data_IF_421620891214
#
_entry.id   IF_421620891214
#
_cell.length_a   1.000
_cell.length_b   1.000
_cell.length_c   1.000
_cell.angle_alpha   90.00
_cell.angle_beta   90.00
_cell.angle_gamma   90.00
#
_symmetry.space_group_name_H-M   'P 1'
#
loop_
_entity.id
_entity.type
_entity.pdbx_description
1 polymer ?
#
# COMPACT_ATOMS: atom_id res chain seq x y z
N UNK A 1 1.17 22.34 3.14
CA UNK A 1 1.16 21.77 2.39
C UNK A 1 1.29 21.83 0.95
N UNK A 2 3.04 22.21 1.22
CA UNK A 2 3.78 22.37 -0.26
C UNK A 2 4.57 21.12 -0.43
N UNK A 3 5.44 20.55 0.47
CA UNK A 3 6.06 19.58 0.87
C UNK A 3 5.57 18.38 0.09
N UNK A 4 4.31 18.02 0.75
CA UNK A 4 3.88 16.55 0.22
C UNK A 4 3.02 16.70 -1.12
N UNK A 5 3.60 17.99 -2.04
CA UNK A 5 2.88 18.17 -3.44
C UNK A 5 4.05 17.27 -4.09
N UNK A 6 4.88 16.96 -3.74
CA UNK A 6 5.81 16.85 -4.72
C UNK A 6 6.46 15.81 -4.39
N UNK A 7 6.24 14.40 -5.21
CA UNK A 7 6.61 13.34 -5.31
C UNK A 7 8.57 12.67 -5.00
N UNK A 8 8.90 13.71 -4.93
CA UNK A 8 10.46 13.45 -5.00
C UNK A 8 10.85 13.77 -3.52
N UNK A 9 10.06 14.75 -2.93
CA UNK A 9 10.24 15.08 -1.50
C UNK A 9 9.75 13.77 -0.76
N UNK A 10 8.42 12.97 -1.12
CA UNK A 10 7.66 12.16 -0.47
C UNK A 10 8.64 10.83 -0.56
N UNK A 11 9.24 10.33 -1.39
CA UNK A 11 10.27 8.95 -2.06
C UNK A 11 11.30 9.63 -0.75
N UNK A 12 12.40 10.97 -0.73
CA UNK A 12 13.06 11.44 -0.20
C UNK A 12 12.43 10.95 1.41
N UNK A 13 11.42 11.90 1.55
CA UNK A 13 10.67 11.34 3.55
C UNK A 13 10.74 9.93 3.58
N UNK A 14 10.17 9.25 2.79
CA UNK A 14 9.91 7.38 2.42
C UNK A 14 10.96 7.01 2.76
N UNK A 15 12.47 7.28 1.94
CA UNK A 15 13.56 6.77 2.44
C UNK A 15 14.49 7.18 3.58
N UNK A 16 14.16 8.16 4.10
CA UNK A 16 14.85 8.62 5.73
C UNK A 16 13.88 7.81 6.55
N UNK A 17 12.73 7.79 6.80
CA UNK A 17 11.81 7.55 7.65
C UNK A 17 12.13 5.53 7.64
N UNK A 18 11.75 4.97 6.68
CA UNK A 18 12.66 3.47 6.23
C UNK A 18 13.72 2.92 7.15
N UNK A 19 14.98 4.33 6.40
CA UNK A 19 16.34 3.94 7.51
C UNK A 19 16.33 4.06 8.80
N UNK A 20 15.32 5.27 9.41
CA UNK A 20 15.47 5.74 10.82
C UNK A 20 14.68 4.32 11.71
N UNK A 21 13.73 3.51 11.21
CA UNK A 21 13.33 2.23 11.59
C UNK A 21 14.29 1.39 11.34
N UNK A 22 15.14 1.30 10.75
CA UNK A 22 16.31 0.28 10.18
C UNK A 22 17.40 0.35 11.30
N UNK A 23 17.47 1.37 11.65
CA UNK A 23 18.39 1.93 12.97
C UNK A 23 18.53 1.39 14.17
N UNK A 24 16.84 1.21 14.18
CA UNK A 24 16.30 0.43 15.54
C UNK A 24 17.02 -0.89 15.39
N UNK A 25 17.09 -1.63 14.80
CA UNK A 25 17.39 -3.24 14.56
C UNK A 25 16.94 -3.71 15.15
N UNK A 26 15.53 -3.71 15.58
CA UNK A 26 14.62 -4.84 15.58
C UNK A 26 14.60 -6.07 15.22
N UNK A 27 15.15 -6.15 14.49
CA UNK A 27 15.36 -7.25 13.48
C UNK A 27 16.93 -8.25 14.02
N UNK A 28 17.56 -9.06 14.37
CA UNK A 28 18.86 -9.96 14.32
C UNK A 28 19.29 -9.96 13.10
N UNK A 29 18.17 -10.00 12.01
CA UNK A 29 19.15 -10.16 10.78
C UNK A 29 19.65 -9.24 9.91
N UNK A 30 19.28 -7.73 10.17
CA UNK A 30 19.53 -6.24 9.49
C UNK A 30 21.22 -6.58 9.83
N UNK A 31 21.62 -6.32 8.90
CA UNK A 31 23.36 -6.37 9.26
C UNK A 31 23.39 -4.79 9.54
N UNK A 32 24.85 -4.50 10.15
CA UNK A 32 25.37 -2.76 10.72
C UNK A 32 25.30 -2.11 9.32
N UNK A 33 24.91 -0.92 9.80
CA UNK A 33 24.96 -0.21 8.66
C UNK A 33 26.35 0.60 8.00
N UNK A 34 26.55 -0.01 6.53
CA UNK A 34 27.71 -0.06 6.25
C UNK A 34 28.08 1.15 5.68
N UNK A 35 29.23 1.75 5.83
CA UNK A 35 29.31 3.22 4.49
C UNK A 35 29.35 3.50 3.34
N UNK A 36 28.75 1.85 2.71
CA UNK A 36 28.69 2.16 1.25
C UNK A 36 26.50 2.44 1.23
N UNK A 37 26.45 1.39 2.46
CA UNK A 37 24.88 2.10 2.27
C UNK A 37 24.42 3.17 2.36
N UNK A 38 24.77 4.14 3.58
CA UNK A 38 25.21 5.54 3.99
C UNK A 38 25.57 6.09 2.87
N UNK A 39 26.26 5.86 2.08
CA UNK A 39 26.76 6.52 0.94
C UNK A 39 25.34 7.00 -0.30
N UNK A 40 24.84 5.46 -0.29
CA UNK A 40 23.56 5.45 -1.53
C UNK A 40 22.94 5.83 -0.90
N UNK A 41 22.09 5.83 0.79
CA UNK A 41 20.93 6.70 1.11
C UNK A 41 21.29 8.00 1.14
N UNK A 42 22.35 8.42 1.12
CA UNK A 42 22.61 10.08 1.29
C UNK A 42 22.88 10.97 -0.44
N UNK A 43 23.25 10.07 -0.91
CA UNK A 43 23.42 10.10 -2.33
C UNK A 43 22.02 10.20 -3.14
N UNK A 44 21.29 9.21 -2.90
CA UNK A 44 19.86 9.11 -3.59
C UNK A 44 18.62 10.53 -2.71
N UNK A 45 18.99 10.20 -1.53
CA UNK A 45 18.36 11.85 -1.00
C UNK A 45 18.47 12.80 -1.94
N UNK A 46 19.85 13.28 -1.75
CA UNK A 46 20.77 14.35 -2.45
C UNK A 46 20.01 14.35 -3.89
N UNK A 47 19.72 13.26 -4.69
CA UNK A 47 19.41 12.93 -6.02
C UNK A 47 17.38 13.78 -5.44
N UNK A 48 17.18 13.00 -5.33
CA UNK A 48 15.55 13.71 -4.52
C UNK A 48 15.34 15.00 -4.30
N UNK A 49 16.86 15.42 -3.51
CA UNK A 49 15.98 16.70 -2.72
C UNK A 49 16.45 17.93 -3.81
N UNK A 50 17.65 17.56 -4.92
CA UNK A 50 17.90 18.28 -6.23
C UNK A 50 16.56 18.51 -6.81
N UNK A 51 15.67 17.18 -7.23
CA UNK A 51 14.63 17.03 -8.66
C UNK A 51 14.08 17.42 -8.06
N UNK A 52 13.46 17.15 -6.41
CA UNK A 52 12.28 18.28 -5.69
C UNK A 52 12.33 19.02 -5.88
N UNK A 53 13.34 20.64 -5.72
CA UNK A 53 13.70 21.56 -5.74
C UNK A 53 13.57 21.86 -7.02
N UNK A 54 14.17 21.57 -7.55
CA UNK A 54 13.97 21.88 -9.75
C UNK A 54 12.99 21.91 -10.18
N UNK A 55 11.90 20.78 -9.58
CA UNK A 55 11.08 20.37 -10.18
C UNK A 55 9.38 21.35 -9.30
N UNK A 56 9.63 21.23 -8.14
CA UNK A 56 8.63 22.20 -7.66
C UNK A 56 8.58 23.74 -8.58
N UNK A 57 9.14 24.60 -8.74
CA UNK A 57 8.22 25.59 -9.64
C UNK A 57 7.31 24.95 -10.71
N UNK A 58 7.38 23.51 -11.65
CA UNK A 58 6.81 23.06 -12.45
C UNK A 58 5.64 22.84 -12.23
N UNK A 59 5.65 21.49 -10.83
CA UNK A 59 4.40 20.63 -10.39
C UNK A 59 3.64 21.58 -9.84
N UNK A 60 4.29 22.98 -9.66
CA UNK A 60 2.86 23.84 -8.98
C UNK A 60 2.20 24.88 -9.45
N UNK A 61 2.68 25.03 -11.13
CA UNK A 61 2.06 25.62 -11.95
C UNK A 61 1.23 24.40 -12.52
N UNK A 62 1.35 23.19 -12.57
CA UNK A 62 0.99 22.14 -13.51
C UNK A 62 -0.36 21.56 -12.55
N UNK A 63 -0.62 21.74 -10.84
CA UNK A 63 -1.62 22.18 -10.14
C UNK A 63 -2.29 22.94 -10.43
N UNK A 64 -1.75 24.22 -10.36
CA UNK A 64 -2.65 25.66 -10.31
C UNK A 64 -3.62 25.19 -11.65
N UNK A 65 -2.83 25.18 -12.50
CA UNK A 65 -3.79 25.17 -14.03
C UNK A 65 -4.93 23.59 -13.72
N UNK A 66 -4.52 22.15 -13.24
CA UNK A 66 -5.34 21.45 -13.43
C UNK A 66 -6.81 21.37 -11.88
N UNK A 67 -6.46 22.70 -11.24
CA UNK A 67 -7.50 22.89 -10.42
C UNK A 67 -8.30 24.11 -10.95
N UNK A 68 -7.82 24.56 -12.04
CA UNK A 68 -8.71 25.54 -13.42
C UNK A 68 -9.51 24.70 -14.11
N UNK A 69 -9.19 23.22 -14.55
CA UNK A 69 -9.48 22.95 -15.46
C UNK A 69 -10.52 21.77 -15.14
N UNK A 70 -10.41 21.46 -13.79
CA UNK A 70 -11.57 20.41 -12.83
C UNK A 70 -12.69 21.46 -12.59
N UNK A 71 -12.44 22.66 -12.47
CA UNK A 71 -13.24 23.60 -11.72
C UNK A 71 -14.44 23.42 -13.14
N UNK A 72 -14.00 23.83 -14.04
CA UNK A 72 -14.28 24.21 -15.18
C UNK A 72 -15.29 22.79 -16.10
N UNK A 73 -14.62 21.53 -15.60
CA UNK A 73 -15.31 20.30 -16.60
C UNK A 73 -16.63 19.94 -15.27
N UNK A 74 -16.37 20.61 -14.52
CA UNK A 74 -17.45 19.87 -12.76
C UNK A 74 -19.07 19.63 -13.27
N UNK A 75 -19.00 20.61 -13.89
CA UNK A 75 -20.48 20.44 -14.73
C UNK A 75 -21.17 19.22 -15.92
N UNK A 76 -19.63 18.98 -16.40
CA UNK A 76 -19.82 18.43 -18.08
C UNK A 76 -19.50 16.45 -17.12
N UNK A 77 -19.08 16.44 -15.98
CA UNK A 77 -18.46 14.85 -15.81
C UNK A 77 -19.80 14.01 -15.70
N UNK A 78 -19.45 12.88 -16.31
CA UNK A 78 -20.49 11.58 -16.47
C UNK A 78 -19.77 10.45 -15.92
N UNK A 79 -20.18 9.60 -14.80
CA UNK A 79 -19.60 8.25 -14.31
C UNK A 79 -20.33 6.88 -15.39
N UNK A 80 -18.99 6.41 -15.54
CA UNK A 80 -18.74 5.34 -16.96
C UNK A 80 -18.50 4.38 -16.04
N UNK A 81 -19.96 3.48 -16.11
CA UNK A 81 -19.56 1.91 -15.50
C UNK A 81 -18.73 0.68 -16.45
N UNK A 82 -18.38 1.28 -17.65
CA UNK A 82 -17.70 0.44 -18.71
C UNK A 82 -16.53 -0.52 -17.76
N UNK A 83 -15.50 0.20 -17.84
CA UNK A 83 -14.54 -0.24 -16.50
C UNK A 83 -14.69 -1.35 -15.63
N UNK A 84 -16.06 -0.77 -14.80
CA UNK A 84 -16.47 -1.57 -13.52
C UNK A 84 -16.50 -3.19 -13.89
N UNK A 85 -17.50 -2.97 -15.56
CA UNK A 85 -18.16 -4.34 -15.92
C UNK A 85 -16.83 -4.95 -16.50
N UNK A 86 -15.85 -4.19 -17.02
CA UNK A 86 -14.71 -5.10 -17.49
C UNK A 86 -13.73 -5.80 -16.58
N UNK A 87 -13.80 -5.02 -15.25
CA UNK A 87 -13.01 -5.38 -13.84
C UNK A 87 -13.74 -6.57 -13.71
N UNK A 88 -14.81 -6.24 -13.42
CA UNK A 88 -15.72 -7.58 -12.97
C UNK A 88 -15.82 -9.08 -14.00
N UNK A 89 -15.42 -8.67 -14.87
CA UNK A 89 -15.63 -9.76 -15.93
C UNK A 89 -14.04 -11.01 -16.23
N UNK A 90 -13.01 -9.60 -15.80
CA UNK A 90 -11.53 -10.08 -15.38
C UNK A 90 -11.50 -10.96 -14.10
N UNK A 91 -12.09 -10.47 -13.28
CA UNK A 91 -12.71 -11.44 -11.98
C UNK A 91 -12.60 -12.58 -12.08
N UNK A 92 -14.23 -12.08 -12.79
CA UNK A 92 -14.71 -13.65 -12.91
C UNK A 92 -13.63 -14.83 -13.72
N UNK A 93 -13.20 -14.58 -14.34
CA UNK A 93 -12.32 -15.22 -15.19
C UNK A 93 -11.28 -15.74 -14.71
N UNK A 94 -10.51 -15.79 -13.91
CA UNK A 94 -9.56 -15.49 -13.04
C UNK A 94 -10.31 -16.66 -11.82
N UNK A 95 -11.31 -16.69 -11.32
CA UNK A 95 -12.44 -17.17 -10.07
C UNK A 95 -12.64 -18.64 -11.11
N UNK A 96 -12.89 -18.44 -12.63
CA UNK A 96 -13.59 -19.29 -12.90
C UNK A 96 -12.52 -20.69 -13.55
N UNK A 97 -11.46 -19.83 -14.19
CA UNK A 97 -9.94 -20.96 -14.40
C UNK A 97 -9.48 -21.09 -13.12
N UNK A 98 -9.36 -20.77 -11.68
CA UNK A 98 -8.87 -21.43 -10.66
C UNK A 98 -9.58 -22.30 -9.75
N UNK A 99 -10.86 -22.10 -10.33
CA UNK A 99 -12.10 -22.94 -9.84
C UNK A 99 -12.28 -22.80 -8.01
N UNK A 100 -11.71 -21.85 -7.42
CA UNK A 100 -11.56 -20.93 -6.22
C UNK A 100 -11.83 -19.67 -5.74
N UNK A 101 -11.47 -19.54 -4.47
CA UNK A 101 -11.76 -17.85 -4.43
C UNK A 101 -10.90 -18.07 -3.09
N UNK A 102 -9.49 -17.33 -3.23
CA UNK A 102 -8.77 -17.07 -1.80
C UNK A 102 -9.15 -16.58 -0.72
N UNK A 103 -9.82 -15.89 -0.35
CA UNK A 103 -10.22 -15.60 0.85
C UNK A 103 -11.54 -17.14 1.35
N UNK A 104 -12.22 -17.22 0.72
CA UNK A 104 -12.94 -18.48 1.07
C UNK A 104 -11.50 -19.77 1.37
N UNK A 105 -11.17 -20.46 0.99
CA UNK A 105 -10.34 -21.11 0.92
C UNK A 105 -9.69 -21.26 1.99
N UNK A 106 -8.95 -20.08 2.27
CA UNK A 106 -8.34 -19.71 3.76
C UNK A 106 -8.91 -19.61 4.66
N UNK A 107 -10.25 -19.00 4.87
CA UNK A 107 -11.29 -19.55 6.06
C UNK A 107 -11.49 -20.98 5.95
N UNK A 108 -12.05 -21.49 4.93
CA UNK A 108 -12.25 -23.25 5.05
C UNK A 108 -10.95 -24.25 5.60
N UNK A 109 -9.88 -23.45 5.84
CA UNK A 109 -8.45 -23.93 6.56
C UNK A 109 -7.65 -24.69 5.42
N UNK A 110 -8.07 -24.77 3.95
CA UNK A 110 -7.17 -25.62 3.03
C UNK A 110 -6.05 -25.09 2.63
N UNK A 111 -4.72 -26.00 2.36
CA UNK A 111 -3.75 -25.69 1.94
C UNK A 111 -3.98 -24.83 0.40
N UNK A 112 -3.25 -24.11 0.85
CA UNK A 112 -3.48 -22.79 -0.41
C UNK A 112 -2.37 -21.79 -0.38
N UNK A 113 -1.43 -21.89 -1.63
CA UNK A 113 -0.47 -21.07 -2.10
C UNK A 113 -1.64 -19.97 -2.86
N UNK A 114 -1.20 -18.80 -2.84
CA UNK A 114 -2.23 -17.50 -3.36
C UNK A 114 -1.15 -17.40 -4.73
N UNK A 115 -0.10 -17.76 -4.95
CA UNK A 115 0.65 -17.89 -6.30
C UNK A 115 0.32 -18.00 -7.28
N UNK A 116 -0.49 -19.50 -6.99
CA UNK A 116 -1.26 -20.44 -8.18
C UNK A 116 -2.72 -19.87 -8.52
N UNK A 117 -2.95 -18.80 -7.64
CA UNK A 117 -4.00 -17.99 -8.33
C UNK A 117 -3.73 -17.14 -9.18
N UNK A 118 -2.83 -17.07 -10.56
CA UNK A 118 -3.22 -16.13 -11.60
C UNK A 118 -3.13 -16.70 -12.51
N UNK A 119 -4.05 -16.34 -13.49
CA UNK A 119 -4.05 -16.69 -15.15
C UNK A 119 -3.53 -15.63 -15.41
N UNK A 120 -2.26 -16.21 -15.98
CA UNK A 120 -0.97 -15.63 -17.01
C UNK A 120 -1.47 -14.56 -18.23
N UNK A 121 -1.10 -13.71 -17.89
CA UNK A 121 -1.48 -12.21 -18.42
C UNK A 121 -2.60 -11.54 -18.09
N UNK A 122 -3.61 -12.69 -17.74
CA UNK A 122 -4.97 -11.36 -17.30
C UNK A 122 -4.72 -11.08 -15.91
N UNK A 123 -4.04 -11.81 -15.11
CA UNK A 123 -3.87 -10.81 -14.30
C UNK A 123 -3.45 -9.73 -13.87
N UNK A 124 -2.33 -9.62 -15.11
CA UNK A 124 -1.61 -8.28 -14.82
C UNK A 124 -2.08 -7.21 -15.71
N UNK A 125 -3.16 -7.13 -16.28
CA UNK A 125 -4.25 -6.86 -17.03
C UNK A 125 -5.36 -6.27 -15.81
N UNK A 126 -5.63 -7.46 -14.98
CA UNK A 126 -6.86 -7.19 -13.77
C UNK A 126 -6.38 -6.20 -12.89
N UNK A 127 -4.86 -6.36 -12.22
CA UNK A 127 -4.97 -5.51 -11.13
C UNK A 127 -4.31 -4.14 -11.54
N UNK A 128 -3.19 -4.34 -12.64
CA UNK A 128 -3.11 -2.64 -13.37
C UNK A 128 -4.56 -1.71 -13.63
N UNK A 129 -5.55 -2.34 -14.09
CA UNK A 129 -7.02 -2.13 -14.39
C UNK A 129 -7.54 -1.74 -13.34
N UNK A 130 -7.44 -2.33 -12.38
CA UNK A 130 -8.10 -2.18 -10.72
C UNK A 130 -7.85 -1.66 -10.35
N UNK A 131 -6.52 -1.04 -10.03
CA UNK A 131 -5.61 -0.63 -9.08
C UNK A 131 -6.06 1.19 -9.85
N UNK A 132 -5.74 1.36 -11.39
CA UNK A 132 -5.75 2.74 -12.16
C UNK A 132 -7.19 3.36 -11.72
N UNK A 133 -8.36 2.23 -11.86
CA UNK A 133 -9.34 2.91 -11.66
C UNK A 133 -10.05 2.75 -9.97
N UNK A 134 -9.43 1.90 -9.37
CA UNK A 134 -9.61 2.41 -7.67
C UNK A 134 -9.25 3.79 -7.67
N UNK A 135 -8.08 3.83 -7.85
CA UNK A 135 -7.42 5.36 -7.80
C UNK A 135 -8.37 6.62 -8.03
N UNK A 136 -8.44 6.63 -9.75
CA UNK A 136 -9.21 7.43 -10.58
C UNK A 136 -10.66 7.64 -10.05
N UNK A 137 -11.38 6.87 -9.50
CA UNK A 137 -12.92 6.67 -8.81
C UNK A 137 -12.63 7.26 -7.47
N UNK A 138 -12.23 6.91 -6.83
CA UNK A 138 -11.94 7.93 -5.84
C UNK A 138 -11.35 9.54 -6.18
N UNK A 139 -10.40 9.69 -6.61
CA UNK A 139 -10.02 10.90 -7.15
C UNK A 139 -11.53 11.87 -7.68
N UNK A 140 -11.91 11.14 -8.69
CA UNK A 140 -13.32 11.72 -9.16
C UNK A 140 -14.37 12.07 -7.85
N UNK A 141 -14.90 11.09 -6.93
CA UNK A 141 -15.40 11.28 -5.68
C UNK A 141 -14.59 12.74 -4.90
N UNK A 142 -13.42 12.80 -4.80
CA UNK A 142 -13.33 14.00 -4.34
C UNK A 142 -13.65 14.99 -4.52
N UNK A 143 -13.39 15.16 -5.97
CA UNK A 143 -13.55 16.49 -6.45
C UNK A 143 -15.11 16.48 -7.15
N UNK A 144 -15.65 15.21 -7.49
CA UNK A 144 -17.15 15.34 -8.22
C UNK A 144 -18.25 15.22 -6.56
N UNK A 145 -17.59 14.61 -5.76
CA UNK A 145 -18.72 14.32 -4.48
C UNK A 145 -19.92 13.59 -5.21
N UNK A 146 -19.74 12.98 -6.40
CA UNK A 146 -20.51 11.94 -7.06
C UNK A 146 -20.31 10.18 -6.20
N UNK A 147 -21.77 9.91 -5.26
CA UNK A 147 -21.64 8.28 -4.78
C UNK A 147 -21.43 7.29 -5.42
N UNK A 148 -21.44 7.22 -6.61
CA UNK A 148 -21.38 6.39 -8.04
C UNK A 148 -20.02 6.34 -7.83
N UNK A 149 -18.95 7.52 -7.65
CA UNK A 149 -17.32 7.01 -8.42
C UNK A 149 -16.72 6.32 -6.51
N UNK A 150 -17.31 6.76 -5.15
CA UNK A 150 -17.00 5.99 -4.07
C UNK A 150 -16.86 4.80 -4.16
N UNK A 151 -18.49 4.22 -4.48
CA UNK A 151 -18.50 2.98 -4.61
C UNK A 151 -17.70 2.14 -5.66
N UNK A 152 -17.70 2.66 -6.54
CA UNK A 152 -16.73 2.32 -7.84
C UNK A 152 -15.52 1.59 -6.84
N UNK A 153 -14.99 2.54 -6.78
CA UNK A 153 -13.46 2.60 -5.67
C UNK A 153 -13.22 1.47 -4.26
N UNK A 154 -14.93 1.72 -3.92
CA UNK A 154 -15.30 0.32 -3.14
C UNK A 154 -15.06 -1.06 -3.49
N UNK A 155 -15.50 -1.54 -4.90
CA UNK A 155 -15.99 -2.54 -5.39
C UNK A 155 -14.72 -3.23 -5.67
N UNK A 156 -13.31 -2.16 -6.55
CA UNK A 156 -12.10 -2.93 -6.56
C UNK A 156 -11.41 -2.82 -5.50
N UNK A 157 -11.56 -2.19 -4.36
CA UNK A 157 -10.84 -2.46 -2.89
C UNK A 157 -11.49 -3.99 -2.69
N UNK A 158 -12.90 -4.24 -2.77
CA UNK A 158 -13.43 -5.22 -2.59
C UNK A 158 -13.03 -6.75 -3.10
N UNK A 159 -12.73 -6.69 -4.32
CA UNK A 159 -12.16 -7.51 -5.58
C UNK A 159 -11.01 -7.88 -4.62
N UNK A 160 -9.81 -6.88 -4.32
CA UNK A 160 -8.97 -7.05 -3.90
C UNK A 160 -8.55 -8.44 -2.77
N UNK A 161 -9.43 -7.34 -1.74
CA UNK A 161 -9.88 -8.00 -0.31
C UNK A 161 -10.24 -10.00 -0.67
N UNK A 162 -11.05 -9.98 -1.56
CA UNK A 162 -11.17 -11.26 -2.19
C UNK A 162 -10.32 -12.21 -2.56
N UNK A 163 -9.53 -11.55 -3.12
CA UNK A 163 -8.13 -12.21 -3.79
C UNK A 163 -6.95 -12.17 -2.61
N UNK A 164 -7.19 -11.16 -1.62
CA UNK A 164 -6.01 -11.12 -0.46
C UNK A 164 -4.59 -10.78 -0.84
N UNK A 165 -4.88 -9.82 -2.33
CA UNK A 165 -3.73 -8.91 -2.74
C UNK A 165 -3.62 -7.69 -1.84
N UNK A 166 -2.67 -8.13 -0.79
CA UNK A 166 -2.74 -7.06 0.50
C UNK A 166 -1.60 -5.93 -0.36
N UNK A 167 -0.19 -6.19 -1.18
CA UNK A 167 -0.19 -4.88 -1.46
C UNK A 167 -0.79 -4.26 -2.09
N UNK A 168 -1.74 -4.67 -3.06
CA UNK A 168 -2.35 -3.59 -3.90
C UNK A 168 -3.55 -2.88 -2.77
N UNK A 169 -4.17 -3.58 -2.05
CA UNK A 169 -5.09 -2.84 -0.68
C UNK A 169 -4.53 -1.72 -0.42
N UNK A 170 -3.22 -1.97 0.28
CA UNK A 170 -2.06 -1.11 0.61
C UNK A 170 -2.09 0.16 -0.59
N UNK A 171 -1.79 -0.05 -1.11
CA UNK A 171 -1.12 0.74 -2.32
C UNK A 171 -2.19 1.55 -2.66
N UNK A 172 -3.57 1.12 -3.40
CA UNK A 172 -4.67 2.06 -3.14
C UNK A 172 -4.90 2.76 -1.66
N UNK A 173 -5.19 2.23 -0.75
CA UNK A 173 -5.54 2.99 0.85
C UNK A 173 -4.33 4.11 0.76
N UNK A 174 -3.03 4.01 0.80
CA UNK A 174 -2.23 4.78 0.72
C UNK A 174 -2.67 6.05 -0.57
N UNK A 175 -2.76 5.58 -2.13
CA UNK A 175 -2.59 6.35 -2.50
C UNK A 175 -4.10 7.31 -2.33
N UNK A 176 -5.11 6.89 -1.71
CA UNK A 176 -6.41 7.71 -1.28
C UNK A 176 -6.05 8.72 -0.49
N UNK A 177 -5.26 8.47 0.75
CA UNK A 177 -4.64 9.21 1.53
C UNK A 177 -3.98 10.08 1.14
N UNK A 178 -3.19 10.00 -0.10
CA UNK A 178 -2.04 11.33 -0.71
C UNK A 178 -3.14 11.81 -1.29
N UNK A 179 -4.32 11.63 -2.05
CA UNK A 179 -5.41 11.98 -2.54
C UNK A 179 -5.87 13.09 -1.74
N UNK A 180 -6.29 12.29 -0.66
CA UNK A 180 -7.24 13.49 -0.10
C UNK A 180 -6.40 13.98 0.46
N UNK A 181 -5.34 14.24 1.60
CA UNK A 181 -4.56 15.05 1.88
C UNK A 181 -4.00 16.44 0.68
N UNK A 182 -3.60 16.23 -0.50
CA UNK A 182 -2.99 17.04 -1.27
C UNK A 182 -4.48 17.88 -1.96
N UNK A 183 -5.72 17.52 -1.91
CA UNK A 183 -7.01 17.73 -2.55
C UNK A 183 -7.46 18.46 -1.42
N UNK A 184 -7.89 18.43 0.18
CA UNK A 184 -8.60 19.02 0.62
C UNK A 184 -7.36 19.60 1.42
N UNK A 185 -7.84 20.49 1.96
CA UNK A 185 -6.94 21.43 3.46
C UNK A 185 -7.11 20.93 4.89
N UNK A 186 -6.33 19.55 5.26
CA UNK A 186 -6.76 18.83 6.25
C UNK A 186 -5.46 19.87 7.53
N UNK A 187 -6.42 19.76 8.74
CA UNK A 187 -5.68 20.26 9.96
C UNK A 187 -4.94 18.71 10.63
N UNK A 188 -4.43 19.47 10.96
CA UNK A 188 -3.22 18.50 11.70
C UNK A 188 -3.82 17.45 13.05
N UNK A 189 -5.16 17.51 13.55
CA UNK A 189 -5.99 16.81 13.94
C UNK A 189 -6.60 15.59 13.42
N UNK A 190 -6.85 16.52 12.11
CA UNK A 190 -7.75 14.53 10.77
C UNK A 190 -6.18 14.13 10.13
N UNK A 191 -5.72 14.70 10.47
CA UNK A 191 -4.17 13.43 10.17
C UNK A 191 -3.90 12.68 10.69
N UNK A 192 -4.08 13.10 12.13
CA UNK A 192 -3.48 12.37 13.50
C UNK A 192 -4.76 10.73 13.29
N UNK A 193 -5.57 11.61 13.37
CA UNK A 193 -6.91 10.30 13.22
C UNK A 193 -6.80 9.32 11.77
N UNK A 194 -6.39 10.15 11.10
CA UNK A 194 -6.07 9.41 9.41
C UNK A 194 -4.93 8.17 9.87
N UNK A 195 -3.88 9.07 10.43
CA UNK A 195 -2.79 7.65 10.76
C UNK A 195 -3.42 6.83 11.91
N UNK A 196 -3.54 6.70 12.72
CA UNK A 196 -4.68 6.13 14.22
C UNK A 196 -5.46 5.01 13.30
N UNK A 197 -6.16 5.69 12.21
CA UNK A 197 -6.38 4.69 11.37
C UNK A 197 -5.51 3.91 10.36
N UNK A 198 -5.08 4.34 9.65
CA UNK A 198 -3.91 3.65 9.08
C UNK A 198 -3.14 2.39 10.29
N UNK A 199 -3.01 2.94 11.02
CA UNK A 199 -1.72 2.20 12.06
C UNK A 199 -3.31 1.10 12.47
N UNK A 200 -4.11 0.88 12.90
CA UNK A 200 -5.10 0.24 12.78
C UNK A 200 -5.75 -0.74 12.03
N UNK A 201 -5.53 -0.16 10.40
CA UNK A 201 -5.83 -1.14 9.49
C UNK A 201 -4.43 -2.10 9.32
N UNK A 202 -2.49 -1.78 9.52
CA UNK A 202 -1.69 -1.96 9.56
C UNK A 202 -1.93 -3.55 10.68
N UNK A 203 -2.72 -3.31 11.76
CA UNK A 203 -2.58 -4.40 12.93
C UNK A 203 -3.40 -5.28 12.07
N UNK A 204 -5.04 -5.16 11.61
CA UNK A 204 -5.98 -6.06 11.10
C UNK A 204 -5.13 -6.48 10.07
N UNK A 205 -3.89 -6.14 8.93
CA UNK A 205 -3.55 -6.36 8.10
C UNK A 205 -2.31 -7.99 8.67
N UNK A 206 -1.62 -7.48 9.77
CA UNK A 206 -0.42 -7.91 10.74
C UNK A 206 -1.17 -9.62 10.63
N UNK A 207 -2.59 -9.55 11.34
CA UNK A 207 -3.37 -10.53 12.03
C UNK A 207 -3.84 -11.58 10.75
N UNK A 208 -4.28 -10.62 9.68
CA UNK A 208 -4.63 -11.44 8.34
C UNK A 208 -3.55 -11.59 7.80
N UNK A 209 -2.40 -11.17 8.31
CA UNK A 209 -0.82 -12.06 7.67
C UNK A 209 -0.58 -13.46 7.87
N UNK A 210 -0.82 -13.71 9.63
CA UNK A 210 -0.70 -14.67 10.17
C UNK A 210 -1.43 -16.12 9.11
N UNK A 211 -3.09 -15.62 9.24
CA UNK A 211 -3.83 -16.44 8.75
C UNK A 211 -3.37 -16.83 7.09
N UNK A 212 -3.01 -16.06 6.50
CA UNK A 212 -2.30 -16.43 5.08
C UNK A 212 -1.46 -17.19 5.31
N UNK A 213 -0.26 -17.29 6.44
CA UNK A 213 0.99 -18.09 6.11
C UNK A 213 0.21 -19.58 7.03
N UNK A 214 -0.26 -19.51 7.99
CA UNK A 214 -1.24 -20.73 8.28
C UNK A 214 -1.80 -21.74 7.05
N UNK A 215 -2.68 -20.84 6.01
CA UNK A 215 -3.17 -21.66 4.56
C UNK A 215 -1.86 -22.01 3.67
N UNK A 216 -0.97 -21.38 4.00
CA UNK A 216 -0.08 -21.52 3.07
C UNK A 216 1.02 -23.11 3.37
N UNK A 217 1.68 -22.73 5.24
CA UNK A 217 2.23 -24.14 5.51
C UNK A 217 1.97 -25.05 5.52
N UNK A 218 0.72 -24.98 5.83
CA UNK A 218 -0.49 -25.85 6.97
C UNK A 218 -0.24 -26.57 8.25
N UNK A 219 0.56 -25.14 8.64
CA UNK A 219 0.85 -25.38 10.12
C UNK A 219 -0.36 -24.41 10.43
N UNK A 220 -1.22 -25.19 11.53
CA UNK A 220 -2.43 -24.68 12.41
C UNK A 220 -1.73 -23.22 13.42
N UNK A 221 -0.84 -24.01 14.07
CA UNK A 221 -0.27 -23.39 14.87
C UNK A 221 0.94 -21.93 14.67
N UNK A 222 1.14 -21.62 13.23
CA UNK A 222 1.28 -20.56 12.81
C UNK A 222 0.96 -19.44 13.38
N UNK A 223 1.84 -18.66 14.07
CA UNK A 223 1.73 -17.25 14.79
C UNK A 223 3.62 -16.01 14.15
N UNK A 224 2.99 -15.10 14.01
CA UNK A 224 3.74 -13.93 14.35
C UNK A 224 4.90 -14.67 15.02
N UNK A 225 5.46 -14.82 16.16
CA UNK A 225 6.12 -15.51 16.57
C UNK A 225 7.32 -16.35 16.40
N UNK A 226 6.06 -17.14 15.08
CA UNK A 226 7.72 -17.91 14.30
C UNK A 226 8.69 -17.03 13.42
N UNK A 227 7.90 -16.20 12.63
CA UNK A 227 8.85 -15.43 11.72
C UNK A 227 9.72 -14.19 13.21
N UNK A 228 8.98 -13.60 14.55
CA UNK A 228 10.22 -13.43 15.39
C UNK A 228 11.31 -13.72 15.88
N UNK A 229 11.40 -15.26 16.31
CA UNK A 229 11.57 -16.36 15.84
C UNK A 229 13.20 -16.53 14.93
N UNK A 230 12.36 -16.58 13.58
CA UNK A 230 13.40 -16.96 12.42
C UNK A 230 14.44 -15.47 12.29
N UNK A 231 13.54 -14.11 12.60
CA UNK A 231 14.08 -13.30 11.58
C UNK A 231 15.19 -12.88 13.59
N UNK A 232 15.19 -13.63 14.53
CA UNK A 232 15.81 -12.96 15.94
C UNK A 232 14.99 -11.24 15.92
N UNK A 233 13.66 -10.91 16.15
CA UNK A 233 13.62 -10.30 16.90
C UNK A 233 13.31 -9.81 18.26
N UNK A 234 13.56 -8.20 18.17
CA UNK A 234 14.33 -8.10 19.60
C UNK A 234 12.92 -8.01 20.86
N UNK A 235 13.74 -8.22 22.23
CA UNK A 235 12.93 -8.17 23.13
C UNK A 235 11.66 -7.27 23.44
N UNK A 236 11.35 -6.18 22.87
CA UNK A 236 10.35 -5.01 22.44
C UNK A 236 9.32 -6.10 22.11
N UNK A 237 9.06 -6.67 21.02
CA UNK A 237 8.34 -7.36 20.11
C UNK A 237 7.71 -8.24 20.66
N UNK A 238 8.78 -9.47 21.66
CA UNK A 238 8.72 -10.87 22.16
C UNK A 238 8.25 -10.61 23.81
N UNK A 239 8.61 -9.88 24.29
CA UNK A 239 7.39 -9.53 25.83
C UNK A 239 6.38 -8.90 25.84
N UNK A 240 5.99 -8.32 24.39
CA UNK A 240 4.68 -7.23 24.19
C UNK A 240 3.77 -7.82 23.40
N UNK A 241 3.45 -9.11 23.72
CA UNK A 241 2.36 -9.50 22.44
C UNK A 241 1.26 -9.06 21.77
N UNK A 242 0.93 -7.98 22.69
CA UNK A 242 0.05 -6.90 21.86
C UNK A 242 0.86 -5.99 20.13
N UNK A 243 1.81 -5.69 20.57
CA UNK A 243 2.72 -4.97 19.29
C UNK A 243 3.47 -6.37 18.30
N UNK A 244 3.03 -7.53 18.54
CA UNK A 244 3.42 -8.23 17.95
C UNK A 244 3.33 -8.13 15.85
N UNK A 245 1.81 -7.99 16.11
CA UNK A 245 1.12 -7.53 14.70
C UNK A 245 1.68 -6.87 14.07
N UNK A 246 2.59 -5.68 14.80
CA UNK A 246 3.08 -4.80 14.06
C UNK A 246 4.19 -4.88 13.50
N UNK A 247 5.06 -6.13 13.92
CA UNK A 247 6.44 -6.68 13.89
C UNK A 247 6.47 -6.48 11.98
N UNK A 248 5.26 -7.02 11.96
CA UNK A 248 5.16 -7.79 10.00
C UNK A 248 5.71 -6.30 9.52
N UNK A 249 4.56 -5.16 9.97
CA UNK A 249 4.65 -4.09 9.28
C UNK A 249 5.93 -3.02 9.82
N UNK A 250 6.98 -3.36 10.74
CA UNK A 250 7.71 -2.84 10.73
C UNK A 250 9.19 -3.59 9.85
N UNK A 251 9.25 -4.92 9.85
CA UNK A 251 9.69 -5.49 8.65
C UNK A 251 9.47 -5.28 6.87
N UNK A 252 8.35 -4.83 6.81
CA UNK A 252 7.95 -4.26 5.47
C UNK A 252 8.56 -2.98 5.41
N UNK A 253 8.01 -2.47 6.36
CA UNK A 253 8.76 -0.82 6.10
C UNK A 253 10.18 -0.80 5.73
N UNK A 254 11.16 -1.48 6.64
CA UNK A 254 12.56 -1.22 7.18
C UNK A 254 13.39 -2.29 5.60
N UNK A 255 12.90 -3.26 5.43
CA UNK A 255 13.61 -4.24 4.33
C UNK A 255 13.83 -3.38 3.09
N UNK A 256 13.44 -2.70 2.69
CA UNK A 256 13.85 -2.11 2.09
C UNK A 256 15.11 -1.55 1.63
N UNK A 257 15.78 -1.11 2.47
CA UNK A 257 17.16 -0.17 2.64
C UNK A 257 17.90 -1.60 2.83
N UNK A 258 17.64 -2.73 2.84
CA UNK A 258 18.87 -3.80 3.29
C UNK A 258 19.16 -3.96 2.11
N UNK A 259 20.26 -3.72 1.78
CA UNK A 259 20.85 -4.20 0.60
C UNK A 259 21.60 -5.65 0.88
N UNK A 260 21.08 -6.63 -0.67
CA UNK A 260 21.63 -7.45 -0.35
C UNK A 260 23.31 -7.82 -0.24
N UNK A 261 23.72 -7.78 1.06
CA UNK A 261 25.36 -7.82 0.94
C UNK A 261 25.80 -9.75 0.53
N UNK A 262 26.31 -9.14 -0.75
CA UNK A 262 26.93 -10.54 -1.84
C UNK A 262 28.72 -10.10 -1.25
#
# INVERSE_FOLDING_TARGET
>A
MRILSNCYFIVCIALLFSFLLYCFQFSGIYPDVSGFLLLFLLGSCGAFLFMGCVMNPVIRTWFRNSKISIANEQNIFRFSYKPIIMIVLFFAVEVLYNGKIPIIEMIRGNLYDYRDFTFPGVHVIFTSLTTFYCIKSYFDYLIYRKKRSFIASAVCLCLFMLLMYRSYIVFCILNFLFLFVLYRKISFKKIAKITASALLLMYVFGLAGDLRTKAQTGDENFTVENIMRATEADSVFTQQQSLSPLYWAYLYISSPVMLPTY
#
